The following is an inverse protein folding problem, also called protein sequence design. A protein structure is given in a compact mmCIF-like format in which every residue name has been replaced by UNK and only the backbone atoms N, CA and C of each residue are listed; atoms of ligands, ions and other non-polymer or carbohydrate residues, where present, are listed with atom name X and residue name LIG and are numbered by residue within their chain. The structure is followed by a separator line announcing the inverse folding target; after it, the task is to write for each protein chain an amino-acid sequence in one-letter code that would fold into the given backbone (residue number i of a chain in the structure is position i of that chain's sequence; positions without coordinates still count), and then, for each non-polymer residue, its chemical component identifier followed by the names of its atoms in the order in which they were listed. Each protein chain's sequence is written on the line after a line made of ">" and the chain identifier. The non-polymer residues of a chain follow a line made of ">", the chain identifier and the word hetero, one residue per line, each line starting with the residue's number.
data_IF_850052752236
#
_entry.id   IF_850052752236
#
_cell.length_a   1.000
_cell.length_b   1.000
_cell.length_c   1.000
_cell.angle_alpha   90.00
_cell.angle_beta   90.00
_cell.angle_gamma   90.00
#
_symmetry.space_group_name_H-M   'P 1'
#
loop_
_entity.id
_entity.type
_entity.pdbx_description
1 polymer ?
#
# COMPACT_ATOMS: atom_id res chain seq x y z
N UNK A 1 -12.10 65.04 -17.88
CA UNK A 1 -10.97 64.88 -17.22
C UNK A 1 -11.10 63.79 -16.04
N UNK A 2 -11.81 64.42 -15.07
CA UNK A 2 -11.83 63.16 -14.08
C UNK A 2 -12.97 61.96 -14.48
N UNK A 3 -14.44 62.10 -14.44
CA UNK A 3 -15.11 61.04 -15.33
C UNK A 3 -14.52 60.00 -15.96
N UNK A 4 -14.15 60.51 -17.30
CA UNK A 4 -13.29 59.73 -18.44
C UNK A 4 -12.39 58.62 -18.12
N UNK A 5 -11.42 59.27 -16.68
CA UNK A 5 -10.44 58.11 -16.34
C UNK A 5 -11.29 57.15 -15.41
N UNK A 6 -12.09 57.87 -14.52
CA UNK A 6 -12.66 56.69 -14.50
C UNK A 6 -14.09 55.09 -14.80
N UNK A 7 -14.26 56.09 -15.79
CA UNK A 7 -15.00 54.47 -16.80
C UNK A 7 -13.70 53.45 -17.14
N UNK A 8 -12.64 54.29 -17.59
CA UNK A 8 -11.30 53.48 -18.31
C UNK A 8 -11.37 52.71 -17.09
N UNK A 9 -10.73 53.24 -15.96
CA UNK A 9 -10.09 52.59 -14.76
C UNK A 9 -10.85 51.21 -14.25
N UNK A 10 -12.29 52.10 -14.33
CA UNK A 10 -13.53 50.81 -13.73
C UNK A 10 -14.19 49.83 -14.97
N UNK A 11 -13.71 49.59 -15.94
CA UNK A 11 -13.63 49.00 -17.52
C UNK A 11 -12.42 48.05 -17.30
N UNK A 12 -11.42 48.38 -16.68
CA UNK A 12 -9.74 47.49 -16.41
C UNK A 12 -9.90 47.05 -15.69
N UNK A 13 -10.60 47.19 -14.31
CA UNK A 13 -10.64 46.17 -13.31
C UNK A 13 -11.33 45.54 -13.15
N UNK A 14 -12.85 45.59 -14.34
CA UNK A 14 -13.87 44.17 -14.47
C UNK A 14 -13.24 43.27 -15.70
N UNK A 15 -12.44 43.80 -16.28
CA UNK A 15 -11.62 43.05 -17.25
C UNK A 15 -10.53 42.27 -16.78
N UNK A 16 -9.71 42.30 -15.55
CA UNK A 16 -9.14 41.65 -15.09
C UNK A 16 -9.51 40.55 -13.97
N UNK A 17 -10.70 40.90 -13.52
CA UNK A 17 -11.72 40.16 -12.47
C UNK A 17 -12.30 39.01 -13.68
N UNK A 18 -12.64 39.48 -14.04
CA UNK A 18 -13.32 38.30 -15.28
C UNK A 18 -11.91 37.45 -15.83
N UNK A 19 -10.79 37.73 -16.14
CA UNK A 19 -9.63 37.13 -16.14
C UNK A 19 -9.15 35.93 -15.24
N UNK A 20 -9.16 36.47 -14.67
CA UNK A 20 -8.72 35.94 -12.50
C UNK A 20 -9.67 34.62 -12.55
N UNK A 21 -10.58 35.27 -12.40
CA UNK A 21 -12.35 34.27 -12.25
C UNK A 21 -12.20 32.72 -13.68
N UNK A 22 -11.68 33.17 -14.65
CA UNK A 22 -11.51 32.34 -15.64
C UNK A 22 -10.67 31.15 -15.12
N UNK A 23 -9.08 31.67 -14.97
CA UNK A 23 -7.79 30.88 -14.73
C UNK A 23 -8.27 30.32 -13.73
N UNK A 24 -8.92 31.07 -12.47
CA UNK A 24 -9.17 30.15 -10.87
C UNK A 24 -9.99 28.66 -11.37
N UNK A 25 -10.91 28.99 -12.51
CA UNK A 25 -11.82 27.94 -12.86
C UNK A 25 -11.27 26.86 -13.51
N UNK A 26 -10.31 27.32 -14.01
CA UNK A 26 -9.68 26.56 -15.51
C UNK A 26 -8.77 25.94 -14.38
N UNK A 27 -7.77 26.76 -13.47
CA UNK A 27 -7.22 25.32 -12.88
C UNK A 27 -7.61 24.87 -11.29
N UNK A 28 -8.83 25.06 -11.09
CA UNK A 28 -9.34 23.89 -10.36
C UNK A 28 -9.40 22.74 -11.18
N UNK A 29 -10.29 22.87 -12.28
CA UNK A 29 -10.75 22.06 -13.26
C UNK A 29 -9.43 20.89 -13.50
N UNK A 30 -8.05 21.18 -13.60
CA UNK A 30 -6.71 21.09 -13.94
C UNK A 30 -6.44 19.99 -12.50
N UNK A 31 -6.56 20.57 -11.17
CA UNK A 31 -6.14 20.54 -10.12
C UNK A 31 -6.46 18.93 -10.00
N UNK A 32 -7.87 18.98 -9.97
CA UNK A 32 -8.99 17.52 -10.24
C UNK A 32 -8.57 16.44 -10.69
N UNK A 33 -8.21 16.92 -11.84
CA UNK A 33 -7.57 15.72 -12.95
C UNK A 33 -6.48 15.30 -12.29
N UNK A 34 -5.70 16.05 -12.12
CA UNK A 34 -4.27 15.62 -11.60
C UNK A 34 -4.29 14.61 -10.03
N UNK A 35 -5.28 15.34 -8.53
CA UNK A 35 -5.27 14.52 -8.14
C UNK A 35 -5.42 13.13 -8.40
N UNK A 36 -6.98 13.14 -8.65
CA UNK A 36 -7.25 11.81 -9.47
C UNK A 36 -6.90 10.79 -10.21
N UNK A 37 -5.79 11.14 -10.78
CA UNK A 37 -4.69 10.51 -11.53
C UNK A 37 -3.58 10.32 -10.37
N UNK A 38 -3.19 11.24 -9.64
CA UNK A 38 -2.12 10.71 -8.40
C UNK A 38 -2.97 9.85 -7.50
N UNK A 39 -4.04 9.33 -6.85
CA UNK A 39 -4.71 8.67 -6.53
C UNK A 39 -5.08 7.33 -6.90
N UNK A 40 -5.60 7.49 -8.51
CA UNK A 40 -5.24 6.44 -9.17
C UNK A 40 -4.03 5.08 -9.29
N UNK A 41 -3.01 6.04 -9.86
CA UNK A 41 -1.57 5.74 -9.93
C UNK A 41 -1.43 5.21 -8.66
N UNK A 42 -0.92 5.66 -7.58
CA UNK A 42 -1.09 5.43 -5.97
C UNK A 42 -1.92 4.25 -5.41
N UNK A 43 -3.01 3.75 -5.97
CA UNK A 43 -4.19 2.64 -6.18
C UNK A 43 -3.04 1.79 -6.95
N UNK A 44 -2.79 1.92 -8.22
CA UNK A 44 -2.05 0.76 -8.78
C UNK A 44 -0.84 0.08 -8.59
N UNK A 45 -0.37 1.26 -8.20
CA UNK A 45 1.23 0.91 -7.44
C UNK A 45 1.08 -0.01 -6.36
N UNK A 46 0.08 0.24 -4.81
CA UNK A 46 -0.31 -0.48 -3.99
C UNK A 46 -0.42 -1.94 -4.29
N UNK A 47 -1.49 -1.89 -5.16
CA UNK A 47 -2.19 -2.97 -5.93
C UNK A 47 -1.10 -3.71 -6.66
N UNK A 48 -0.15 -3.04 -7.45
CA UNK A 48 1.41 -3.99 -8.16
C UNK A 48 2.63 -4.24 -7.28
N UNK A 49 2.40 -3.42 -5.92
CA UNK A 49 3.33 -4.40 -5.23
C UNK A 49 3.28 -5.53 -4.58
N UNK A 50 4.01 -6.59 -4.55
CA UNK A 50 3.85 -7.60 -4.10
C UNK A 50 4.30 -7.69 -2.62
N UNK A 51 2.47 -8.26 -2.14
CA UNK A 51 2.66 -8.54 -0.83
C UNK A 51 3.33 -8.66 0.35
N UNK A 52 4.57 -9.82 -0.68
CA UNK A 52 5.66 -10.51 -0.22
C UNK A 52 6.64 -10.68 -0.98
N UNK A 53 7.76 -10.02 -0.49
CA UNK A 53 8.93 -10.56 -1.44
C UNK A 53 9.67 -11.73 -1.22
N UNK A 54 10.36 -11.62 -2.06
CA UNK A 54 11.72 -13.55 -1.97
C UNK A 54 12.25 -13.54 -0.41
N UNK A 55 12.51 -12.06 -0.11
CA UNK A 55 13.29 -11.99 1.32
C UNK A 55 12.48 -11.79 2.35
N UNK A 56 11.44 -11.75 2.36
CA UNK A 56 10.36 -12.12 3.37
C UNK A 56 10.05 -13.66 4.00
N UNK A 57 10.70 -14.15 2.79
CA UNK A 57 10.02 -15.74 2.59
C UNK A 57 11.42 -16.54 2.90
N UNK A 58 12.22 -15.92 2.70
CA UNK A 58 13.67 -16.22 3.61
C UNK A 58 13.56 -16.13 4.55
N UNK A 59 13.03 -14.85 5.18
CA UNK A 59 13.38 -14.16 6.55
C UNK A 59 12.35 -15.52 7.70
N UNK A 60 11.15 -15.84 7.07
CA UNK A 60 10.22 -16.37 7.81
C UNK A 60 10.56 -17.94 7.61
N UNK A 61 11.69 -18.85 6.62
CA UNK A 61 12.15 -20.07 6.85
C UNK A 61 13.28 -19.95 7.80
N UNK A 62 14.17 -18.96 8.21
CA UNK A 62 14.88 -18.97 9.62
C UNK A 62 14.41 -18.47 10.25
N UNK A 63 13.50 -17.82 10.63
CA UNK A 63 12.84 -17.81 11.75
C UNK A 63 11.66 -19.19 11.85
N UNK A 64 11.40 -19.90 11.49
CA UNK A 64 10.77 -21.05 11.67
C UNK A 64 12.02 -21.81 12.00
N UNK A 65 13.19 -22.40 11.56
CA UNK A 65 14.12 -23.03 11.88
C UNK A 65 14.95 -22.79 13.09
N UNK A 66 15.02 -21.56 13.71
CA UNK A 66 15.66 -21.12 14.70
C UNK A 66 14.33 -20.86 16.25
N UNK A 67 13.45 -21.03 15.74
CA UNK A 67 11.77 -21.87 16.74
C UNK A 67 12.07 -23.22 16.84
N UNK A 68 12.66 -23.60 16.01
CA UNK A 68 12.31 -25.03 16.16
C UNK A 68 13.82 -25.63 17.26
N UNK A 69 14.86 -24.85 16.93
CA UNK A 69 16.51 -25.13 17.55
C UNK A 69 15.67 -24.51 18.94
N UNK A 70 15.17 -23.42 19.32
CA UNK A 70 14.50 -23.22 20.81
C UNK A 70 13.90 -24.11 21.34
N UNK A 71 12.92 -24.99 20.69
CA UNK A 71 11.87 -26.02 21.28
C UNK A 71 12.74 -26.86 21.33
N UNK A 72 13.95 -27.70 20.72
CA UNK A 72 14.61 -28.58 21.01
C UNK A 72 15.67 -28.44 22.09
N UNK A 73 16.33 -27.02 22.49
CA UNK A 73 16.88 -26.66 23.92
C UNK A 73 15.76 -26.67 24.83
N UNK A 74 14.80 -25.99 24.86
CA UNK A 74 14.06 -25.40 25.76
C UNK A 74 13.48 -27.10 26.28
N UNK A 75 13.11 -28.48 25.61
CA UNK A 75 12.58 -29.49 26.14
C UNK A 75 13.99 -30.24 27.00
N UNK A 76 15.41 -30.05 26.77
CA UNK A 76 16.16 -30.22 27.50
C UNK A 76 16.38 -30.04 29.38
N UNK A 77 15.54 -28.94 29.28
CA UNK A 77 15.49 -28.42 30.75
C UNK A 77 14.70 -28.95 31.68
N UNK A 78 14.36 -29.32 33.33
CA UNK A 78 12.99 -29.27 33.64
C UNK A 78 12.15 -28.51 34.81
N UNK A 79 11.25 -28.17 33.71
CA UNK A 79 10.76 -26.70 34.60
C UNK A 79 10.18 -25.81 33.26
N UNK A 80 10.50 -26.02 31.91
CA UNK A 80 10.12 -25.58 30.97
C UNK A 80 9.24 -25.34 29.90
N UNK A 81 8.47 -26.28 30.56
CA UNK A 81 7.24 -27.27 29.90
C UNK A 81 6.18 -26.18 29.22
N UNK A 82 5.74 -24.87 29.83
CA UNK A 82 4.99 -23.96 29.56
C UNK A 82 5.51 -22.78 28.45
N UNK A 83 7.32 -22.83 28.30
CA UNK A 83 8.13 -22.20 27.18
C UNK A 83 7.89 -23.03 26.13
N UNK A 84 8.39 -24.43 26.28
CA UNK A 84 7.72 -25.29 25.55
C UNK A 84 6.63 -25.16 24.42
N UNK A 85 5.35 -25.32 25.61
CA UNK A 85 4.14 -24.91 25.24
C UNK A 85 3.70 -23.41 24.05
N UNK A 86 4.32 -22.59 24.45
CA UNK A 86 4.14 -21.41 24.02
C UNK A 86 5.19 -21.41 22.56
N UNK A 87 6.44 -21.65 22.98
CA UNK A 87 7.04 -21.72 21.55
C UNK A 87 6.35 -22.47 20.40
N UNK A 88 5.77 -23.78 20.87
CA UNK A 88 5.13 -24.55 19.47
C UNK A 88 3.94 -23.96 19.23
N UNK A 89 3.34 -23.42 19.83
CA UNK A 89 2.23 -22.37 19.32
C UNK A 89 2.76 -21.26 18.81
N UNK A 90 3.54 -20.71 18.85
CA UNK A 90 4.10 -19.67 17.94
C UNK A 90 4.79 -20.06 16.55
N UNK A 91 5.34 -21.11 16.67
CA UNK A 91 5.99 -22.04 15.51
C UNK A 91 4.91 -22.88 14.36
N UNK A 92 3.11 -23.03 15.22
CA UNK A 92 1.94 -23.69 14.40
C UNK A 92 1.49 -22.46 13.67
N UNK A 93 1.45 -20.96 14.25
CA UNK A 93 1.05 -19.86 14.12
C UNK A 93 2.29 -19.59 12.73
N UNK A 94 3.10 -19.38 12.93
CA UNK A 94 3.99 -19.14 12.08
C UNK A 94 3.86 -20.00 10.69
N UNK A 95 3.77 -21.37 10.99
CA UNK A 95 3.61 -21.92 9.81
C UNK A 95 2.15 -22.08 8.87
N UNK A 96 1.55 -22.19 9.76
CA UNK A 96 -0.14 -21.75 8.84
C UNK A 96 -0.07 -19.71 8.33
N UNK A 97 0.58 -18.83 8.94
CA UNK A 97 1.09 -17.78 8.26
C UNK A 97 1.89 -17.82 6.92
N UNK A 98 3.06 -18.64 7.02
CA UNK A 98 3.92 -18.86 5.65
C UNK A 98 2.92 -19.36 4.53
N UNK A 99 2.00 -20.84 5.06
CA UNK A 99 1.11 -21.44 3.98
C UNK A 99 -0.09 -20.06 3.70
N UNK A 100 -0.89 -19.15 4.31
CA UNK A 100 -1.49 -18.26 3.80
C UNK A 100 -0.64 -17.03 2.86
N UNK A 101 0.87 -16.97 3.21
CA UNK A 101 1.32 -16.23 2.50
C UNK A 101 2.01 -16.97 0.58
N UNK A 102 2.32 -18.31 1.11
CA UNK A 102 2.44 -18.39 0.08
C UNK A 102 0.92 -18.79 -0.77
N UNK A 103 0.22 -18.89 -0.64
CA UNK A 103 -1.30 -18.91 -1.35
C UNK A 103 -1.55 -17.83 -1.84
N UNK A 104 -1.42 -16.47 -1.01
CA UNK A 104 -1.36 -15.01 -0.93
C UNK A 104 -0.09 -14.90 -2.18
N UNK A 105 1.15 -15.23 -2.61
CA UNK A 105 1.87 -15.27 -3.44
C UNK A 105 1.54 -16.17 -4.79
N UNK A 106 1.51 -17.48 -4.40
CA UNK A 106 1.74 -18.08 -5.69
C UNK A 106 -0.35 -18.40 -5.84
N UNK A 107 -1.33 -17.44 -6.07
CA UNK A 107 -2.60 -18.43 -6.18
C UNK A 107 -2.78 -19.07 -7.72
N UNK A 108 -3.30 -20.54 -6.98
CA UNK A 108 -3.22 -21.80 -8.59
C UNK A 108 -3.47 -21.09 -9.69
N UNK A 109 -2.87 -21.99 -10.88
CA UNK A 109 -3.72 -20.98 -11.96
C UNK A 109 -4.71 -21.91 -12.29
N UNK A 110 -5.73 -20.49 -12.28
CA UNK A 110 -7.25 -21.04 -12.21
C UNK A 110 -7.75 -22.14 -13.29
N UNK A 111 -6.61 -22.30 -14.06
CA UNK A 111 -6.91 -23.18 -15.86
C UNK A 111 -5.59 -23.69 -16.03
N UNK A 112 -5.75 -25.12 -15.38
CA UNK A 112 -5.35 -26.00 -16.32
C UNK A 112 -6.26 -27.19 -16.76
N UNK A 113 -7.54 -26.87 -17.76
CA UNK A 113 -8.67 -27.71 -17.53
C UNK A 113 -9.51 -27.20 -18.77
N UNK A 114 -8.93 -25.94 -19.32
CA UNK A 114 -9.69 -25.08 -20.61
C UNK A 114 -8.97 -24.97 -21.34
N UNK A 115 -7.80 -25.56 -21.91
CA UNK A 115 -7.02 -25.48 -22.85
C UNK A 115 -6.42 -26.75 -23.31
N UNK A 116 -7.37 -27.41 -24.49
CA UNK A 116 -6.87 -28.25 -24.95
C UNK A 116 -7.02 -29.94 -25.33
#
# INVERSE_FOLDING_TARGET
>A
MQIETYIIVAGLIVGWIATAFFMLKAGRKASARGFNRGVNLAREQHASSPTCTVADHELMTKITTSLALAVETWQAFPGTEIMVARVNKQRRQLTAFAAKMWLAAYPAPLNAEDAA
#
